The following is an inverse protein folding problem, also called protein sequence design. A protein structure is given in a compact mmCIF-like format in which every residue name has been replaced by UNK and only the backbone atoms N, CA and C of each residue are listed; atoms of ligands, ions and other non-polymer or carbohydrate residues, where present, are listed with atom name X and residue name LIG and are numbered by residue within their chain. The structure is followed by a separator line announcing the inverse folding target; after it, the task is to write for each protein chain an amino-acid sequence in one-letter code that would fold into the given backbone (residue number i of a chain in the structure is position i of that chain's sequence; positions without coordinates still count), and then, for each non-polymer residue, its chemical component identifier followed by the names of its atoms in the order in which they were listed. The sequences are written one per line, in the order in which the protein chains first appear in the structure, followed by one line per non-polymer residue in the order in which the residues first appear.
data_IF_814921826081
#
_entry.id   IF_814921826081
#
_cell.length_a   1.000
_cell.length_b   1.000
_cell.length_c   1.000
_cell.angle_alpha   90.00
_cell.angle_beta   90.00
_cell.angle_gamma   90.00
#
_symmetry.space_group_name_H-M   'P 1'
#
loop_
_entity.id
_entity.type
_entity.pdbx_description
1 polymer ?
#
# COMPACT_ATOMS: atom_id res chain seq x y z
N UNK A 1 28.17 -21.63 -57.24
CA UNK A 1 28.15 -21.91 -55.83
C UNK A 1 26.54 -21.14 -55.04
N UNK A 2 25.54 -21.36 -55.22
CA UNK A 2 24.34 -20.78 -54.48
C UNK A 2 23.63 -21.23 -53.21
N UNK A 3 23.65 -21.48 -52.43
CA UNK A 3 23.37 -21.84 -51.41
C UNK A 3 23.65 -21.37 -49.86
N UNK A 4 23.93 -20.04 -49.65
CA UNK A 4 24.06 -19.26 -48.43
C UNK A 4 22.96 -18.05 -48.06
N UNK A 5 22.74 -17.35 -49.11
CA UNK A 5 22.13 -16.28 -48.87
C UNK A 5 20.78 -16.01 -48.28
N UNK A 6 19.97 -17.38 -48.72
CA UNK A 6 18.79 -17.00 -48.20
C UNK A 6 18.11 -17.67 -46.23
N UNK A 7 19.17 -18.43 -46.26
CA UNK A 7 18.82 -19.43 -44.85
C UNK A 7 19.13 -18.57 -43.46
N UNK A 8 19.63 -17.46 -43.66
CA UNK A 8 19.39 -16.11 -42.39
C UNK A 8 18.39 -15.17 -42.60
N UNK A 9 17.28 -15.11 -43.11
CA UNK A 9 16.63 -13.94 -42.80
C UNK A 9 15.31 -14.28 -42.10
N UNK A 10 15.22 -15.64 -41.75
CA UNK A 10 13.48 -16.26 -40.73
C UNK A 10 14.26 -16.14 -39.68
N UNK A 11 15.75 -16.13 -39.25
CA UNK A 11 16.15 -16.27 -37.96
C UNK A 11 16.18 -14.52 -37.24
N UNK A 12 16.12 -13.27 -38.09
CA UNK A 12 15.99 -12.87 -37.70
C UNK A 12 14.95 -11.74 -37.02
N UNK A 13 14.04 -12.22 -38.24
CA UNK A 13 12.36 -12.25 -37.63
C UNK A 13 12.17 -12.40 -36.12
N UNK A 14 12.65 -13.06 -35.38
CA UNK A 14 12.76 -13.55 -33.77
C UNK A 14 13.47 -12.90 -32.85
N UNK A 15 14.40 -11.84 -33.67
CA UNK A 15 14.98 -11.14 -32.61
C UNK A 15 14.13 -9.53 -32.67
N UNK A 16 13.36 -9.67 -33.60
CA UNK A 16 12.38 -8.69 -33.73
C UNK A 16 11.47 -8.46 -32.64
N UNK A 17 11.07 -9.74 -32.43
CA UNK A 17 10.61 -9.11 -30.43
C UNK A 17 11.32 -8.90 -29.85
N UNK A 18 10.93 -7.42 -30.04
CA UNK A 18 11.76 -6.63 -29.11
C UNK A 18 11.85 -7.44 -27.25
N UNK A 19 12.85 -8.04 -27.67
CA UNK A 19 13.58 -8.30 -26.01
C UNK A 19 13.80 -6.78 -25.29
N UNK A 20 13.22 -6.86 -24.49
CA UNK A 20 13.38 -5.54 -23.33
C UNK A 20 14.64 -5.53 -22.82
N UNK A 21 14.78 -4.26 -23.17
CA UNK A 21 16.17 -3.71 -22.98
C UNK A 21 16.84 -3.31 -21.64
N UNK A 22 16.13 -3.68 -20.73
CA UNK A 22 16.13 -3.62 -18.95
C UNK A 22 17.15 -4.77 -18.59
N UNK A 23 18.50 -4.81 -18.67
CA UNK A 23 19.37 -5.88 -18.06
C UNK A 23 18.80 -6.04 -16.72
N UNK A 24 18.08 -7.08 -16.47
CA UNK A 24 17.62 -7.40 -15.01
C UNK A 24 16.40 -7.73 -14.51
N UNK A 25 15.89 -7.78 -13.31
CA UNK A 25 14.94 -8.39 -12.57
C UNK A 25 13.92 -7.15 -12.58
N UNK A 26 12.45 -6.89 -13.33
CA UNK A 26 12.14 -5.91 -13.42
C UNK A 26 11.21 -5.60 -12.23
N UNK A 27 11.49 -5.00 -11.36
CA UNK A 27 11.13 -4.24 -10.28
C UNK A 27 9.79 -3.08 -10.76
N UNK A 28 8.89 -3.93 -10.99
CA UNK A 28 6.85 -3.08 -11.45
C UNK A 28 7.15 -2.06 -9.93
N UNK A 29 7.21 -0.71 -10.58
CA UNK A 29 6.72 0.56 -9.56
C UNK A 29 5.17 0.31 -10.07
N UNK A 30 4.67 0.08 -8.66
CA UNK A 30 2.61 0.11 -8.75
C UNK A 30 2.50 1.21 -8.42
N UNK A 31 1.52 1.62 -9.00
CA UNK A 31 0.94 3.12 -8.97
C UNK A 31 -0.31 3.09 -7.79
N UNK A 32 0.08 4.21 -7.24
CA UNK A 32 -1.18 4.92 -6.17
C UNK A 32 -2.47 5.16 -6.55
N UNK A 33 -2.97 3.65 -7.03
CA UNK A 33 -4.43 3.66 -7.25
C UNK A 33 -5.28 4.21 -6.13
N UNK A 34 -6.35 4.35 -6.51
CA UNK A 34 -7.68 4.76 -5.55
C UNK A 34 -7.76 4.20 -4.60
N UNK A 35 -7.82 2.25 -4.54
CA UNK A 35 -7.86 1.32 -3.83
C UNK A 35 -7.27 1.32 -2.57
N UNK A 36 -6.02 1.33 -3.24
CA UNK A 36 -4.50 1.61 -2.01
C UNK A 36 -4.32 2.83 -1.43
N UNK A 37 -4.74 4.31 -1.94
CA UNK A 37 -5.24 5.42 -1.35
C UNK A 37 -6.35 5.08 -0.19
N UNK A 38 -7.17 4.27 -0.23
CA UNK A 38 -8.62 4.58 0.39
C UNK A 38 -7.99 3.55 1.90
N UNK A 39 -6.88 2.49 1.70
CA UNK A 39 -6.62 1.66 2.69
C UNK A 39 -5.48 2.81 3.36
N UNK A 40 -4.74 3.48 3.26
CA UNK A 40 -3.86 4.74 3.60
C UNK A 40 -4.64 5.59 4.06
N UNK A 41 -5.66 6.01 3.82
CA UNK A 41 -7.13 6.63 4.80
C UNK A 41 -7.27 5.98 5.92
N UNK A 42 -7.82 4.92 5.74
CA UNK A 42 -7.99 3.73 6.80
C UNK A 42 -6.70 3.59 7.98
N UNK A 43 -5.33 3.48 7.64
CA UNK A 43 -4.57 3.39 8.45
C UNK A 43 -4.40 4.44 9.36
N UNK A 44 -3.96 5.83 8.75
CA UNK A 44 -3.91 7.37 9.27
C UNK A 44 -5.21 7.42 10.38
N UNK A 45 -6.60 7.04 10.03
CA UNK A 45 -7.50 7.25 10.98
C UNK A 45 -7.28 6.03 12.04
N UNK A 46 -6.67 4.89 12.24
CA UNK A 46 -6.76 3.99 12.99
C UNK A 46 -5.36 4.69 13.75
N UNK A 47 -4.28 5.15 13.47
CA UNK A 47 -3.52 5.90 13.93
C UNK A 47 -3.76 7.22 14.80
N UNK A 48 -4.66 7.86 14.71
CA UNK A 48 -5.39 8.80 15.47
C UNK A 48 -6.36 8.67 16.13
N UNK A 49 -7.11 7.47 16.33
CA UNK A 49 -7.81 7.22 17.22
C UNK A 49 -6.68 6.27 18.08
N UNK A 50 -6.18 6.00 18.19
CA UNK A 50 -5.02 4.82 18.68
C UNK A 50 -4.72 6.58 19.27
N UNK A 51 -4.05 7.36 19.16
CA UNK A 51 -3.38 8.05 19.19
C UNK A 51 -3.95 9.49 20.12
N UNK A 52 -5.24 9.36 19.74
CA UNK A 52 -6.24 10.00 20.73
C UNK A 52 -6.48 9.34 22.11
N UNK A 53 -6.76 8.35 22.04
CA UNK A 53 -7.32 6.84 23.41
C UNK A 53 -6.07 7.36 24.30
N UNK A 54 -4.53 7.10 23.36
CA UNK A 54 -3.59 7.05 24.26
C UNK A 54 -3.24 8.39 25.31
N UNK A 55 -3.45 9.71 24.31
CA UNK A 55 -3.61 11.27 25.16
C UNK A 55 -4.31 11.43 26.23
N UNK A 56 -5.93 11.12 25.93
CA UNK A 56 -6.85 10.88 26.85
C UNK A 56 -7.09 9.95 28.09
N UNK A 57 -6.12 8.89 28.13
CA UNK A 57 -5.59 8.41 29.19
C UNK A 57 -4.13 8.74 29.87
N UNK A 58 -3.43 9.59 29.20
CA UNK A 58 -2.49 10.36 29.44
C UNK A 58 -3.01 11.34 30.87
N UNK A 59 -3.72 11.88 29.88
CA UNK A 59 -4.49 12.82 31.59
C UNK A 59 -4.89 12.39 32.41
N UNK A 60 -4.61 12.93 33.57
CA UNK A 60 -5.40 12.06 34.62
C UNK A 60 -6.93 12.32 34.33
N UNK A 61 -7.51 10.84 34.35
CA UNK A 61 -9.13 11.25 34.49
C UNK A 61 -9.44 11.94 35.40
N UNK A 62 -10.03 12.96 35.58
CA UNK A 62 -10.92 13.79 36.99
C UNK A 62 -11.75 12.39 36.90
N UNK A 63 -11.52 11.59 37.97
CA UNK A 63 -12.65 11.03 38.68
C UNK A 63 -14.34 11.86 39.55
N UNK A 64 -14.68 12.34 38.70
CA UNK A 64 -15.76 13.30 39.20
C UNK A 64 -16.87 13.34 38.95
N UNK A 65 -17.74 11.96 37.77
CA UNK A 65 -18.90 11.38 37.49
C UNK A 65 -19.48 10.31 37.58
N UNK A 66 -19.17 9.78 38.80
CA UNK A 66 -19.46 8.10 39.37
C UNK A 66 -20.11 8.05 40.85
N UNK A 67 -19.88 9.67 41.39
CA UNK A 67 -20.38 9.31 42.84
C UNK A 67 -21.77 10.04 42.51
N UNK A 68 -22.66 10.42 42.14
CA UNK A 68 -24.38 11.33 41.77
C UNK A 68 -24.94 10.24 41.36
N UNK A 69 -24.70 9.32 41.44
CA UNK A 69 -25.81 7.73 41.02
C UNK A 69 -26.54 7.00 41.94
N UNK A 70 -25.62 7.26 43.00
CA UNK A 70 -26.04 5.89 44.30
C UNK A 70 -26.62 6.70 45.40
N UNK A 71 -27.07 7.59 45.37
CA UNK A 71 -27.75 8.48 46.07
C UNK A 71 -29.12 8.96 46.17
N UNK A 72 -29.99 7.65 46.07
CA UNK A 72 -31.49 7.71 46.09
C UNK A 72 -32.23 6.93 46.58
N UNK A 73 -32.46 6.61 47.77
CA UNK A 73 -32.35 6.01 48.97
C UNK A 73 -33.12 6.87 49.83
N UNK A 74 -34.41 7.14 49.62
CA UNK A 74 -35.41 7.46 50.47
C UNK A 74 -37.04 7.70 49.73
#
# INVERSE_FOLDING_TARGET
MAGFMGAFWGTRALEIVKRNNSPGLLWKRIKLTTTRKNNAKKRLRRVWQNEAVMRACAEPQQETAASTAAVGNK
#
